data_IF_198317969988
#
_entry.id   IF_198317969988
#
_cell.length_a   1.000
_cell.length_b   1.000
_cell.length_c   1.000
_cell.angle_alpha   90.00
_cell.angle_beta   90.00
_cell.angle_gamma   90.00
#
_symmetry.space_group_name_H-M   'P 1'
#
loop_
_entity.id
_entity.type
_entity.pdbx_description
1 polymer ?
#
# COMPACT_ATOMS: atom_id res chain seq x y z
N UNK A 1 -3.14 -19.32 36.42
CA UNK A 1 -1.68 -19.19 35.99
C UNK A 1 -1.95 -19.17 34.16
N UNK A 2 -0.93 -18.13 33.64
CA UNK A 2 -1.31 -17.82 32.11
C UNK A 2 -0.96 -18.80 30.83
N UNK A 3 -2.00 -18.74 30.38
CA UNK A 3 -2.01 -19.58 28.94
C UNK A 3 -1.16 -19.27 28.08
N UNK A 4 -0.29 -20.02 27.75
CA UNK A 4 0.77 -20.44 26.41
C UNK A 4 0.30 -19.85 25.17
N UNK A 5 0.07 -19.26 24.83
CA UNK A 5 -0.22 -18.63 23.45
C UNK A 5 0.49 -19.23 22.53
N UNK A 6 0.79 -20.47 21.98
CA UNK A 6 0.64 -21.42 20.98
C UNK A 6 1.30 -20.50 19.37
N UNK A 7 2.30 -20.41 19.52
CA UNK A 7 2.77 -20.01 17.90
C UNK A 7 2.31 -20.55 17.00
N UNK A 8 1.29 -20.16 16.16
CA UNK A 8 0.79 -20.67 15.24
C UNK A 8 1.88 -20.87 13.90
N UNK A 9 2.06 -22.15 13.40
CA UNK A 9 2.99 -22.23 12.19
C UNK A 9 2.08 -21.14 11.29
N UNK A 10 2.36 -20.04 10.65
CA UNK A 10 2.10 -19.87 9.04
C UNK A 10 2.40 -20.87 7.90
N UNK A 11 0.84 -21.28 7.27
CA UNK A 11 1.14 -22.18 6.52
C UNK A 11 2.03 -21.14 5.20
N UNK A 12 2.88 -21.88 4.32
CA UNK A 12 4.09 -21.50 3.66
C UNK A 12 2.75 -20.63 3.18
N UNK A 13 3.49 -19.09 2.82
CA UNK A 13 2.00 -17.93 2.18
C UNK A 13 2.75 -18.19 0.81
N UNK A 14 1.13 -18.54 0.45
CA UNK A 14 1.07 -18.47 -0.99
C UNK A 14 2.08 -17.61 -1.47
N UNK A 15 2.57 -17.81 -2.83
CA UNK A 15 3.43 -17.42 -3.55
C UNK A 15 2.48 -15.85 -4.07
N UNK A 16 3.17 -14.91 -3.34
CA UNK A 16 2.05 -13.67 -3.65
C UNK A 16 2.32 -13.55 -5.27
N UNK A 17 0.86 -13.53 -5.92
CA UNK A 17 1.04 -12.90 -7.14
C UNK A 17 1.59 -11.63 -7.53
N UNK A 18 2.67 -11.61 -7.96
CA UNK A 18 2.95 -9.92 -8.53
C UNK A 18 2.17 -9.53 -9.10
N UNK A 19 1.36 -9.12 -8.68
CA UNK A 19 0.07 -8.54 -9.54
C UNK A 19 0.79 -6.80 -9.91
N UNK A 20 0.94 -6.27 -10.97
CA UNK A 20 0.84 -5.09 -11.03
C UNK A 20 0.17 -3.82 -10.61
N UNK A 21 0.72 -2.83 -10.25
CA UNK A 21 0.31 -1.90 -9.17
C UNK A 21 -0.62 -1.36 -10.25
N UNK A 22 -2.12 -0.18 -10.11
CA UNK A 22 -2.67 0.36 -10.82
C UNK A 22 -2.32 1.54 -12.16
N UNK A 23 -2.27 1.45 -13.33
CA UNK A 23 -1.39 1.79 -14.45
C UNK A 23 -2.48 3.37 -15.15
N UNK A 24 -3.23 3.30 -14.03
CA UNK A 24 -3.47 4.94 -13.75
C UNK A 24 -4.15 5.72 -12.27
N UNK A 25 -4.20 6.75 -12.19
CA UNK A 25 -4.76 7.56 -11.14
C UNK A 25 -4.89 8.83 -11.06
N UNK A 26 -6.25 8.92 -11.00
CA UNK A 26 -7.35 9.31 -11.18
C UNK A 26 -7.82 9.59 -13.03
N UNK A 27 -7.13 8.92 -13.72
CA UNK A 27 -7.87 8.96 -15.09
C UNK A 27 -5.94 9.31 -15.95
N UNK A 28 -4.94 9.63 -14.82
CA UNK A 28 -3.73 9.67 -15.37
C UNK A 28 -2.72 8.64 -15.35
N UNK A 29 -2.08 8.45 -16.58
CA UNK A 29 -0.94 7.36 -16.32
C UNK A 29 0.07 7.29 -15.53
N UNK A 30 0.56 6.11 -14.68
CA UNK A 30 1.41 6.37 -13.15
C UNK A 30 2.52 5.69 -13.92
N UNK A 31 3.65 5.40 -13.38
CA UNK A 31 5.07 5.37 -14.24
C UNK A 31 5.03 4.86 -12.55
N UNK A 32 5.43 3.25 -11.96
CA UNK A 32 5.77 3.11 -10.88
C UNK A 32 7.52 2.81 -10.93
N UNK A 33 7.97 2.43 -10.19
CA UNK A 33 9.54 2.11 -9.83
C UNK A 33 9.42 0.65 -9.44
N UNK A 34 10.53 0.08 -9.30
CA UNK A 34 10.59 -1.57 -8.86
C UNK A 34 10.34 -1.13 -6.95
N UNK A 35 9.41 -2.72 -7.23
CA UNK A 35 9.60 -3.29 -5.11
C UNK A 35 11.01 -3.08 -4.94
N UNK A 36 10.58 -2.78 -3.16
CA UNK A 36 11.73 -2.72 -2.40
C UNK A 36 11.50 -3.15 -1.14
N UNK A 37 11.78 -4.09 -0.50
CA UNK A 37 11.98 -4.01 0.64
C UNK A 37 12.39 -3.33 1.77
N UNK A 38 13.24 -2.84 1.29
CA UNK A 38 14.22 -1.54 2.22
C UNK A 38 13.37 -0.42 2.50
N UNK A 39 12.40 -1.23 3.57
CA UNK A 39 12.15 0.45 3.89
C UNK A 39 12.15 1.06 5.01
N UNK A 40 14.06 1.16 4.69
CA UNK A 40 14.60 1.98 6.43
C UNK A 40 13.88 1.20 7.36
N UNK A 41 14.53 1.96 8.60
CA UNK A 41 14.35 1.42 10.21
C UNK A 41 12.83 1.82 10.39
N UNK A 42 12.07 1.90 9.46
CA UNK A 42 10.50 2.59 9.94
C UNK A 42 9.90 1.47 10.59
N UNK A 43 10.01 0.35 10.64
CA UNK A 43 9.67 -0.73 10.82
C UNK A 43 9.82 -0.78 12.56
N UNK A 44 11.32 0.06 12.89
CA UNK A 44 11.64 -0.01 14.21
C UNK A 44 11.51 0.94 15.10
N UNK A 45 10.53 2.16 14.35
CA UNK A 45 10.54 3.30 15.04
C UNK A 45 9.13 3.47 14.99
N UNK A 46 7.78 2.77 14.51
CA UNK A 46 6.64 2.55 14.66
C UNK A 46 5.78 1.56 15.55
N UNK A 47 5.20 1.71 16.24
CA UNK A 47 4.07 0.93 16.55
C UNK A 47 3.70 -0.30 15.99
N UNK A 48 3.84 -1.71 16.42
CA UNK A 48 3.45 -2.71 15.97
C UNK A 48 2.05 -2.54 15.03
N UNK A 49 0.49 -1.79 15.97
CA UNK A 49 -0.22 -1.44 15.19
C UNK A 49 -0.85 -0.61 14.24
N UNK A 50 0.68 0.01 14.04
CA UNK A 50 0.77 1.17 12.83
C UNK A 50 1.31 0.34 11.69
N UNK A 51 2.11 -0.50 11.76
CA UNK A 51 2.92 -1.13 10.55
C UNK A 51 1.76 -2.51 10.68
N UNK A 52 0.90 -2.96 11.31
CA UNK A 52 0.43 -3.90 10.76
C UNK A 52 -0.51 -4.15 9.53
N UNK A 53 -0.59 -5.41 8.53
CA UNK A 53 -1.56 -5.07 7.58
C UNK A 53 -2.90 -4.68 7.86
N UNK A 54 -3.86 -4.10 7.36
CA UNK A 54 -5.15 -3.44 7.83
C UNK A 54 -5.90 -4.68 7.65
N UNK A 55 -5.93 -5.73 6.52
CA UNK A 55 -6.59 -6.64 5.72
C UNK A 55 -5.88 -7.66 6.98
N UNK A 56 -4.85 -8.34 7.28
CA UNK A 56 -4.67 -9.49 7.68
C UNK A 56 -4.39 -9.87 9.08
N UNK A 57 -4.20 -8.62 9.47
CA UNK A 57 -2.95 -8.19 10.42
C UNK A 57 -1.98 -8.83 10.56
N UNK A 58 -1.44 -9.17 9.21
CA UNK A 58 0.35 -10.10 9.58
C UNK A 58 1.64 -8.74 9.60
N UNK A 59 2.37 -9.20 10.33
CA UNK A 59 3.56 -8.36 10.57
C UNK A 59 4.63 -9.06 9.56
N UNK A 60 4.64 -9.30 8.34
CA UNK A 60 5.33 -9.80 7.54
C UNK A 60 6.13 -9.19 6.47
N UNK A 61 6.34 -7.95 7.02
CA UNK A 61 7.10 -7.44 6.18
C UNK A 61 6.14 -6.25 4.99
N UNK A 62 6.13 -5.33 4.31
CA UNK A 62 5.66 -4.65 3.33
C UNK A 62 6.92 -4.34 2.42
N UNK A 63 6.30 -4.73 0.63
CA UNK A 63 7.52 -4.32 -0.27
C UNK A 63 6.85 -3.22 -0.55
N UNK A 64 7.50 -1.87 -0.95
CA UNK A 64 7.28 -0.61 -1.19
C UNK A 64 7.48 -0.34 -2.53
N UNK A 65 6.74 0.35 -3.39
CA UNK A 65 7.04 0.76 -4.98
C UNK A 65 6.46 2.36 -4.96
N UNK A 66 7.78 3.48 -5.83
CA UNK A 66 7.32 4.40 -5.86
C UNK A 66 6.75 5.03 -7.51
N UNK A 67 5.39 5.47 -7.19
CA UNK A 67 4.85 5.64 -8.19
C UNK A 67 4.90 7.66 -8.94
N UNK A 68 4.77 8.15 -9.95
CA UNK A 68 4.97 8.96 -10.52
C UNK A 68 3.89 9.41 -11.39
N UNK A 69 2.93 10.55 -11.32
CA UNK A 69 1.85 10.48 -11.95
C UNK A 69 2.02 11.24 -13.42
N UNK A 70 1.48 10.96 -14.45
CA UNK A 70 2.26 11.54 -15.87
C UNK A 70 1.13 12.78 -15.88
N UNK A 71 1.82 14.13 -15.85
CA UNK A 71 0.54 14.90 -16.09
C UNK A 71 1.86 16.27 -16.67
N UNK A 72 0.98 17.51 -17.34
CA UNK A 72 1.60 18.55 -17.28
C UNK A 72 1.94 19.53 -16.07
N UNK A 73 2.03 18.92 -14.68
CA UNK A 73 2.40 19.68 -13.54
C UNK A 73 3.45 20.14 -13.04
N UNK A 74 3.69 21.49 -12.51
CA UNK A 74 5.38 21.68 -12.15
C UNK A 74 5.64 20.90 -10.93
N UNK A 75 4.35 20.33 -10.27
CA UNK A 75 4.79 19.75 -9.00
C UNK A 75 4.19 18.29 -9.11
N UNK A 76 5.08 17.65 -9.89
CA UNK A 76 4.36 15.82 -10.08
C UNK A 76 4.11 15.22 -8.54
N UNK A 77 2.63 14.78 -8.82
CA UNK A 77 1.92 14.30 -7.59
C UNK A 77 2.76 12.67 -7.47
N UNK A 78 3.37 12.54 -6.03
CA UNK A 78 4.06 11.00 -5.73
C UNK A 78 3.26 10.19 -4.93
N UNK A 79 2.98 8.89 -5.35
CA UNK A 79 2.49 7.97 -4.81
C UNK A 79 3.32 7.25 -4.40
N UNK A 80 3.27 6.32 -3.18
CA UNK A 80 3.81 5.35 -2.35
C UNK A 80 2.92 4.49 -2.18
N UNK A 81 3.36 3.33 -2.52
CA UNK A 81 2.81 2.17 -3.29
C UNK A 81 3.49 1.16 -1.58
N UNK A 82 2.28 0.65 -0.89
CA UNK A 82 3.15 -0.61 0.06
C UNK A 82 2.40 -1.54 -0.10
N UNK A 83 2.88 -2.91 -0.43
CA UNK A 83 2.03 -4.36 -0.54
C UNK A 83 2.67 -5.05 1.19
N UNK A 84 1.45 -5.80 1.40
CA UNK A 84 1.56 -6.76 2.36
C UNK A 84 2.00 -8.02 1.98
N UNK A 85 3.35 -8.67 2.06
CA UNK A 85 3.78 -10.20 1.69
C UNK A 85 3.20 -11.16 1.92
N UNK A 86 2.52 -10.95 2.92
CA UNK A 86 1.68 -12.20 3.52
C UNK A 86 -0.15 -12.09 3.07
N UNK A 87 -0.43 -11.53 2.10
CA UNK A 87 -2.16 -11.26 1.81
C UNK A 87 -1.65 -10.27 0.29
N UNK A 88 -0.98 -10.15 0.24
CA UNK A 88 -0.84 -8.98 -1.50
C UNK A 88 -1.67 -7.90 -1.35
N UNK A 89 -1.99 -7.23 -0.16
CA UNK A 89 -2.96 -6.18 -0.16
C UNK A 89 -2.04 -5.25 -0.05
N UNK A 90 -2.50 -4.05 -0.82
CA UNK A 90 -2.01 -2.88 -1.31
C UNK A 90 -2.85 -1.76 -0.84
N UNK A 91 -1.78 -0.73 -0.23
CA UNK A 91 -2.21 0.65 0.55
C UNK A 91 -0.90 1.84 -0.99
N UNK A 92 -1.96 2.70 -1.42
CA UNK A 92 -0.99 3.86 -1.66
C UNK A 92 -0.98 5.19 -0.90
N UNK A 93 0.15 5.37 -0.22
CA UNK A 93 0.12 7.09 0.26
C UNK A 93 0.07 8.12 -1.01
N UNK A 94 -0.96 9.04 -1.19
CA UNK A 94 -0.41 10.20 -1.91
C UNK A 94 0.37 11.73 -1.12
N UNK A 95 1.58 12.24 -1.62
CA UNK A 95 1.55 13.19 -1.21
C UNK A 95 0.98 14.43 -2.43
N UNK A 96 -0.02 15.51 -2.03
CA UNK A 96 -0.44 16.08 -3.48
C UNK A 96 -0.36 17.68 -2.51
N UNK A 97 -0.80 18.63 -3.73
CA UNK A 97 -0.42 19.98 -3.15
C UNK A 97 -1.22 20.77 -1.72
N UNK A 98 -2.12 20.13 -1.30
CA UNK A 98 -2.79 20.58 0.14
C UNK A 98 -1.91 20.58 1.13
N UNK A 99 -0.57 20.00 0.63
CA UNK A 99 0.22 19.30 2.19
C UNK A 99 -0.31 18.33 3.16
N UNK A 100 -0.74 17.42 2.92
CA UNK A 100 -1.91 16.64 3.56
C UNK A 100 -1.35 14.98 2.78
N UNK A 101 -0.88 14.22 3.83
CA UNK A 101 -0.87 12.99 3.29
C UNK A 101 -1.73 12.73 3.40
N UNK A 102 -2.36 11.13 1.65
CA UNK A 102 -3.77 10.85 2.06
C UNK A 102 -3.60 9.31 1.60
N UNK A 103 -4.18 8.68 2.13
CA UNK A 103 -3.86 6.96 1.87
C UNK A 103 -4.85 6.32 1.84
N UNK A 104 -4.91 5.69 0.29
CA UNK A 104 -5.92 4.66 -0.31
C UNK A 104 -5.53 3.10 -0.49
N UNK A 105 -6.74 2.58 0.29
CA UNK A 105 -6.71 1.52 0.88
C UNK A 105 -7.42 0.54 -0.59
N UNK A 106 -6.35 0.11 -1.30
CA UNK A 106 -6.74 -0.62 -2.95
C UNK A 106 -7.54 -1.69 -2.80
N UNK A 107 -8.42 -1.89 -3.43
CA UNK A 107 -9.87 -3.11 -4.04
C UNK A 107 -9.31 -3.85 -5.24
N UNK A 108 -10.16 -4.83 -5.95
CA UNK A 108 -10.21 -5.35 -6.98
C UNK A 108 -10.57 -4.04 -8.58
N UNK A 109 -11.22 -3.44 -8.01
CA UNK A 109 -11.54 -2.20 -8.79
C UNK A 109 -10.92 -0.81 -9.47
N UNK A 110 -9.62 -0.65 -8.48
CA UNK A 110 -8.41 0.14 -8.69
C UNK A 110 -7.22 -0.69 -9.29
N UNK A 111 -7.58 -1.97 -10.12
CA UNK A 111 -6.95 -2.77 -10.92
C UNK A 111 -7.90 -2.51 -12.33
N UNK A 112 -8.72 -2.28 -12.34
CA UNK A 112 -9.17 -1.66 -13.67
C UNK A 112 -8.56 -1.30 -14.87
N UNK A 113 -9.01 -1.22 -15.90
CA UNK A 113 -8.41 -0.51 -17.39
C UNK A 113 -8.40 1.36 -16.86
N UNK A 114 -9.42 1.55 -15.97
CA UNK A 114 -8.81 3.09 -15.60
C UNK A 114 -8.47 3.70 -14.84
N UNK A 115 -7.74 2.35 -13.79
CA UNK A 115 -6.87 2.26 -12.50
C UNK A 115 -7.98 3.13 -11.21
N UNK A 116 -7.10 3.36 -10.57
CA UNK A 116 -7.43 4.01 -9.11
C UNK A 116 -8.36 5.77 -9.38
N UNK A 117 -9.22 5.78 -8.87
CA UNK A 117 -10.16 7.03 -8.53
C UNK A 117 -10.49 7.49 -7.19
N UNK A 118 -10.53 8.73 -6.98
CA UNK A 118 -11.14 9.39 -5.65
C UNK A 118 -12.39 8.79 -5.94
N UNK A 119 -12.94 7.70 -4.97
CA UNK A 119 -14.14 7.57 -4.63
C UNK A 119 -14.20 8.49 -3.50
N UNK A 120 -15.73 8.98 -4.16
CA UNK A 120 -16.00 10.53 -2.89
C UNK A 120 -16.04 9.97 -1.34
N UNK A 121 -15.29 10.56 -0.63
CA UNK A 121 -14.63 10.27 0.77
C UNK A 121 -16.29 9.52 1.63
N UNK A 122 -16.23 8.11 2.32
CA UNK A 122 -17.09 8.45 2.96
C UNK A 122 -16.31 8.55 4.28
N UNK A 123 -16.70 9.95 5.03
CA UNK A 123 -16.05 10.20 6.18
C UNK A 123 -16.58 9.00 7.28
N UNK A 124 -15.74 8.59 7.74
CA UNK A 124 -16.05 7.84 9.62
C UNK A 124 -16.03 9.08 10.40
N UNK A 125 -17.40 9.03 11.20
CA UNK A 125 -17.72 10.31 11.97
C UNK A 125 -16.95 9.64 13.21
#
# INVERSE_FOLDING_TARGET
MRSRAHLRVVPDLPEVQVRPLPAKWDGKPVTWGEWSSDLTTFVHHAPPEEWACQKCGGLHGHDAARGVIKGHSLTPRKLYAMRCRACGHDTVTEWDHSNEWRTWDLDESDYAPDGSWETGQGVLL
#
